data_IF_976421367235
#
_entry.id   IF_976421367235
#
_cell.length_a   1.000
_cell.length_b   1.000
_cell.length_c   1.000
_cell.angle_alpha   90.00
_cell.angle_beta   90.00
_cell.angle_gamma   90.00
#
_symmetry.space_group_name_H-M   'P 1'
#
loop_
_entity.id
_entity.type
_entity.pdbx_description
1 polymer ?
#
# COMPACT_ATOMS: atom_id res chain seq x y z
N UNK A 1 0.02 -11.10 -33.08
CA UNK A 1 1.20 -11.12 -32.49
C UNK A 1 1.02 -11.20 -31.16
N UNK A 2 0.78 -11.70 -30.03
CA UNK A 2 0.09 -11.99 -28.80
C UNK A 2 0.81 -11.22 -27.78
N UNK A 3 0.13 -10.00 -26.89
CA UNK A 3 0.35 -9.15 -26.43
C UNK A 3 1.13 -10.26 -25.46
N UNK A 4 2.31 -9.85 -24.83
CA UNK A 4 3.06 -10.31 -24.05
C UNK A 4 2.37 -9.80 -22.35
N UNK A 5 1.50 -10.47 -21.53
CA UNK A 5 1.27 -10.01 -20.47
C UNK A 5 2.07 -9.95 -19.50
N UNK A 6 2.48 -8.23 -18.80
CA UNK A 6 3.78 -8.64 -18.32
C UNK A 6 3.33 -8.95 -17.09
N UNK A 7 4.25 -9.31 -15.88
CA UNK A 7 3.71 -9.63 -14.72
C UNK A 7 3.10 -7.72 -14.10
N UNK A 8 2.44 -8.03 -13.21
CA UNK A 8 1.78 -7.11 -12.53
C UNK A 8 2.51 -6.32 -11.68
N UNK A 9 3.99 -7.15 -11.08
CA UNK A 9 4.97 -6.33 -10.58
C UNK A 9 5.52 -5.48 -11.50
N UNK A 10 5.51 -5.61 -12.65
CA UNK A 10 6.18 -4.62 -13.43
C UNK A 10 5.69 -3.50 -13.58
N UNK A 11 4.60 -3.52 -14.13
CA UNK A 11 3.31 -2.14 -14.31
C UNK A 11 3.60 -2.03 -12.80
N UNK A 12 3.21 -2.01 -11.48
CA UNK A 12 3.54 -1.67 -10.52
C UNK A 12 5.03 -0.85 -10.45
N UNK A 13 6.34 -1.31 -10.84
CA UNK A 13 7.46 -0.43 -10.96
C UNK A 13 7.17 0.68 -11.95
N UNK A 14 6.25 0.41 -13.01
CA UNK A 14 6.55 1.36 -13.98
C UNK A 14 5.24 2.79 -13.39
N UNK A 15 4.39 2.35 -12.87
CA UNK A 15 3.75 3.06 -11.85
C UNK A 15 4.18 3.88 -10.95
N UNK A 16 4.85 3.42 -9.82
CA UNK A 16 5.96 3.96 -9.08
C UNK A 16 6.66 4.83 -9.78
N UNK A 17 7.56 4.59 -11.04
CA UNK A 17 8.14 4.99 -11.63
C UNK A 17 7.73 6.94 -12.03
N UNK A 18 6.53 6.52 -12.33
CA UNK A 18 5.68 7.25 -13.52
C UNK A 18 5.28 8.99 -12.04
N UNK A 19 5.26 8.50 -10.73
CA UNK A 19 5.43 9.80 -9.31
C UNK A 19 6.65 9.96 -8.89
N UNK A 20 7.79 9.89 -9.71
CA UNK A 20 9.36 9.87 -9.32
C UNK A 20 9.13 11.67 -9.30
N UNK A 21 8.46 12.34 -9.81
CA UNK A 21 8.44 13.99 -10.16
C UNK A 21 7.58 14.57 -8.68
N UNK A 22 6.54 13.80 -8.15
CA UNK A 22 5.62 13.93 -7.16
C UNK A 22 6.70 13.52 -5.80
N UNK A 23 7.08 12.08 -6.08
CA UNK A 23 8.41 12.04 -4.62
C UNK A 23 9.18 12.91 -4.73
N UNK A 24 9.44 13.80 -5.90
CA UNK A 24 11.14 14.27 -5.73
C UNK A 24 10.21 15.92 -4.34
N UNK A 25 9.07 16.31 -5.20
CA UNK A 25 8.37 17.34 -4.67
C UNK A 25 8.03 16.84 -2.91
N UNK A 26 7.70 15.81 -2.23
CA UNK A 26 7.56 15.78 -1.19
C UNK A 26 9.17 16.00 -0.24
N UNK A 27 8.24 16.56 1.33
CA UNK A 27 9.10 16.24 2.05
C UNK A 27 10.30 15.27 2.24
N UNK A 28 11.18 15.32 3.37
CA UNK A 28 12.18 13.99 3.49
C UNK A 28 11.01 12.76 4.03
N UNK A 29 10.53 13.90 4.98
CA UNK A 29 9.60 12.52 5.89
C UNK A 29 8.45 11.79 5.43
N UNK A 30 7.86 12.96 4.21
CA UNK A 30 6.29 12.40 3.30
C UNK A 30 7.17 11.45 2.59
N UNK A 31 8.40 11.10 2.27
CA UNK A 31 9.01 10.26 0.81
C UNK A 31 9.31 9.03 1.67
N UNK A 32 9.58 8.99 2.50
CA UNK A 32 9.53 7.86 3.14
C UNK A 32 8.00 7.00 3.07
N UNK A 33 7.32 8.10 3.85
CA UNK A 33 5.51 7.38 3.64
C UNK A 33 5.56 6.84 2.51
N UNK A 34 5.75 7.85 1.68
CA UNK A 34 5.51 7.44 -0.25
C UNK A 34 5.89 6.21 -0.64
N UNK A 35 7.14 6.19 0.03
CA UNK A 35 7.74 4.76 -0.78
C UNK A 35 7.14 3.46 0.12
N UNK A 36 7.37 3.98 1.57
CA UNK A 36 5.75 2.70 1.94
C UNK A 36 4.38 2.21 1.29
N UNK A 37 3.76 3.12 0.77
CA UNK A 37 2.58 2.86 0.23
C UNK A 37 2.81 2.16 -1.48
N UNK A 38 3.82 2.22 -2.14
CA UNK A 38 3.62 1.43 -3.08
C UNK A 38 4.55 -0.24 -2.54
N UNK A 39 5.44 0.01 -1.41
CA UNK A 39 5.68 -1.41 -1.00
C UNK A 39 4.27 -2.41 -0.80
N UNK A 40 3.71 -1.56 0.23
CA UNK A 40 2.39 -2.09 0.65
C UNK A 40 1.58 -2.79 -0.75
N UNK A 41 1.48 -1.88 -2.09
CA UNK A 41 0.92 -2.55 -2.95
C UNK A 41 1.47 -4.30 -3.86
N UNK A 42 2.98 -4.37 -3.00
CA UNK A 42 3.66 -5.06 -3.74
C UNK A 42 3.30 -6.30 -2.90
N UNK A 43 3.14 -6.39 -1.79
CA UNK A 43 2.18 -7.67 -0.76
C UNK A 43 0.98 -8.58 -1.86
N UNK A 44 0.23 -7.27 -2.64
CA UNK A 44 -1.16 -7.92 -2.92
C UNK A 44 -1.32 -7.90 -4.62
N UNK A 45 0.26 -8.53 -5.19
CA UNK A 45 0.66 -8.79 -6.54
C UNK A 45 -0.19 -9.38 -7.50
N UNK A 46 -0.63 -10.66 -6.81
CA UNK A 46 -1.85 -11.61 -6.89
C UNK A 46 -3.31 -11.48 -6.86
N UNK A 47 -3.45 -10.23 -6.42
CA UNK A 47 -4.59 -9.76 -5.76
C UNK A 47 -5.01 -8.39 -7.09
N UNK A 48 -4.01 -8.06 -7.43
CA UNK A 48 -3.74 -6.87 -8.46
C UNK A 48 -4.12 -7.73 -9.76
N UNK A 49 -3.15 -8.59 -9.62
CA UNK A 49 -3.47 -9.74 -11.38
C UNK A 49 -4.72 -10.02 -11.50
N UNK A 50 -5.59 -10.46 -10.53
CA UNK A 50 -6.90 -11.37 -10.59
C UNK A 50 -7.99 -10.25 -10.70
N UNK A 51 -7.76 -9.01 -10.31
CA UNK A 51 -8.59 -7.51 -10.05
C UNK A 51 -8.66 -7.55 -11.85
N UNK A 52 -7.84 -7.38 -12.96
CA UNK A 52 -8.37 -7.39 -14.32
C UNK A 52 -8.60 -6.01 -14.57
N UNK A 53 -8.19 -5.13 -13.33
CA UNK A 53 -8.34 -3.20 -14.19
C UNK A 53 -7.25 -3.30 -15.21
N UNK A 54 -8.10 -2.26 -15.59
CA UNK A 54 -7.74 -1.83 -17.12
C UNK A 54 -6.42 -0.48 -16.82
N UNK A 55 -6.81 0.17 -15.49
CA UNK A 55 -6.21 0.93 -14.98
C UNK A 55 -5.51 0.70 -13.86
N UNK A 56 -4.02 0.12 -13.80
CA UNK A 56 -3.06 -0.74 -13.17
C UNK A 56 -3.28 -0.09 -11.30
N UNK A 57 -3.43 1.55 -11.72
CA UNK A 57 -3.52 2.09 -10.39
C UNK A 57 -4.33 1.70 -9.61
N UNK A 58 -5.75 1.84 -10.27
CA UNK A 58 -6.53 1.56 -9.44
C UNK A 58 -6.41 0.13 -8.44
N UNK A 59 -5.66 -0.90 -8.78
CA UNK A 59 -5.61 -2.47 -8.17
C UNK A 59 -4.62 -1.61 -6.90
N UNK A 60 -3.53 -0.93 -7.62
CA UNK A 60 -2.59 -0.53 -6.55
C UNK A 60 -3.15 0.67 -5.33
N UNK A 61 -4.04 1.16 -5.68
CA UNK A 61 -4.20 1.82 -5.14
C UNK A 61 -5.86 1.26 -3.48
N UNK A 62 -6.12 0.59 -4.31
CA UNK A 62 -7.11 -0.60 -3.52
C UNK A 62 -5.84 -1.69 -2.54
N UNK A 63 -4.72 -2.19 -2.97
CA UNK A 63 -3.83 -2.49 -2.21
C UNK A 63 -3.35 -1.84 -0.80
N UNK A 64 -2.90 -0.24 -1.04
CA UNK A 64 -2.44 0.36 -0.16
C UNK A 64 -3.65 0.89 0.76
N UNK A 65 -4.89 0.80 0.37
CA UNK A 65 -6.19 1.19 1.08
C UNK A 65 -6.33 0.29 2.03
N UNK A 66 -5.89 -1.41 1.68
CA UNK A 66 -6.63 -2.30 2.70
C UNK A 66 -5.00 -2.45 3.28
N UNK A 67 -4.25 -2.08 3.60
CA UNK A 67 -2.90 -2.45 4.62
C UNK A 67 -3.01 -1.40 5.34
N UNK A 68 -3.51 -0.07 5.13
CA UNK A 68 -3.76 0.88 5.73
C UNK A 68 -5.49 0.78 7.03
N UNK A 69 -6.05 0.02 6.13
CA UNK A 69 -7.57 -0.15 7.07
C UNK A 69 -6.65 -1.45 8.04
N UNK A 70 -5.88 -2.23 7.84
CA UNK A 70 -5.10 -3.27 8.30
C UNK A 70 -4.35 -2.77 9.59
N UNK A 71 -3.52 -1.91 9.21
CA UNK A 71 -3.03 -0.74 10.08
C UNK A 71 -3.27 -0.33 11.22
N UNK A 72 -4.59 0.26 10.63
CA UNK A 72 -5.49 1.23 11.78
C UNK A 72 -6.25 0.55 12.68
N UNK A 73 -6.60 -1.20 12.17
CA UNK A 73 -7.61 -1.98 13.07
C UNK A 73 -6.01 -2.94 14.12
N UNK A 74 -4.84 -2.85 13.83
CA UNK A 74 -4.16 -3.61 14.60
C UNK A 74 -3.93 -2.16 15.85
N UNK A 75 -3.70 -1.03 15.50
CA UNK A 75 -3.50 -0.06 15.91
C UNK A 75 -4.54 0.08 16.80
N UNK A 76 -5.64 0.21 16.65
CA UNK A 76 -6.90 0.23 17.64
C UNK A 76 -6.93 -0.53 18.51
N UNK A 77 -6.86 -1.99 18.24
CA UNK A 77 -6.33 -3.15 19.12
C UNK A 77 -5.63 -3.17 19.80
N UNK A 78 -4.36 -2.61 19.33
CA UNK A 78 -3.33 -2.30 20.94
C UNK A 78 -3.65 -1.19 21.69
N UNK A 79 -4.53 -0.10 21.25
CA UNK A 79 -5.04 0.89 21.91
C UNK A 79 -5.90 0.19 23.15
N UNK A 80 -6.93 -0.60 22.31
CA UNK A 80 -7.86 -0.92 23.57
C UNK A 80 -7.28 -1.95 24.52
N UNK A 81 -5.96 -2.81 24.03
CA UNK A 81 -5.55 -3.79 25.16
C UNK A 81 -4.81 -2.79 26.03
N UNK A 82 -4.01 -2.21 25.88
CA UNK A 82 -3.32 -0.81 26.54
C UNK A 82 -4.23 0.09 27.66
N UNK A 83 -5.29 0.42 27.13
CA UNK A 83 -6.55 0.67 27.98
C UNK A 83 -6.86 -0.02 28.80
N UNK A 84 -7.15 -1.59 28.58
CA UNK A 84 -7.46 -2.38 29.19
C UNK A 84 -6.69 -2.29 30.68
N UNK A 85 -5.21 -2.83 30.41
CA UNK A 85 -4.06 -2.96 30.76
C UNK A 85 -4.02 -1.74 32.09
N UNK A 86 -3.94 -0.69 31.83
CA UNK A 86 -4.23 0.65 32.61
C UNK A 86 -5.64 0.75 33.43
N UNK A 87 -6.70 0.35 32.75
CA UNK A 87 -7.83 -0.05 33.94
C UNK A 87 -7.86 -0.66 34.96
N UNK A 88 -6.92 -2.04 34.78
CA UNK A 88 -6.58 -3.23 35.95
C UNK A 88 -5.53 -2.91 36.57
N UNK A 89 -5.02 -2.01 36.40
CA UNK A 89 -3.66 -1.41 37.35
C UNK A 89 -4.35 -0.71 38.90
N UNK A 90 -3.96 -1.50 39.77
CA UNK A 90 -4.60 -0.81 41.46
C UNK A 90 -3.85 0.33 41.70
#
# INVERSE_FOLDING_TARGET
>A
MGRTVLPFTQELYREEASWKTFRRALRREDRELFDELFAAARYHTAACTCAGRTVPFEAILMSILLEERRAVRELSRRVEELERRRRDEP
#
